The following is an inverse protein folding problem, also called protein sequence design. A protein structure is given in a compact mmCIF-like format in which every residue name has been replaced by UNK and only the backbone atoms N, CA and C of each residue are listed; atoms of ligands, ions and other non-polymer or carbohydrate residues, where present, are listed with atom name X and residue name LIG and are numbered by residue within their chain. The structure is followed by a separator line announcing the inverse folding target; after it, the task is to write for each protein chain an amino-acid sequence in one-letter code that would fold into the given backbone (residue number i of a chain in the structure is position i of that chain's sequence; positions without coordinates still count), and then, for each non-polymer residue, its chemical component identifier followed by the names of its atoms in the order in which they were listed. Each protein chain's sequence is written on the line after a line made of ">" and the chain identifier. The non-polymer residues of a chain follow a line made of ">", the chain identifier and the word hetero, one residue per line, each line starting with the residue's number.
data_IF_348694243196
#
_entry.id   IF_348694243196
#
_cell.length_a   1.000
_cell.length_b   1.000
_cell.length_c   1.000
_cell.angle_alpha   90.00
_cell.angle_beta   90.00
_cell.angle_gamma   90.00
#
_symmetry.space_group_name_H-M   'P 1'
#
loop_
_entity.id
_entity.type
_entity.pdbx_description
1 polymer ?
#
# COMPACT_ATOMS: atom_id res chain seq x y z
N UNK A 1 -0.81 81.55 -75.05
CA UNK A 1 -1.41 80.22 -74.93
C UNK A 1 -0.38 78.51 -73.94
N UNK A 2 0.72 79.28 -73.50
CA UNK A 2 1.77 78.58 -72.49
C UNK A 2 1.20 78.22 -71.25
N UNK A 3 0.34 79.32 -70.84
CA UNK A 3 0.24 79.59 -69.20
C UNK A 3 -0.34 78.58 -68.98
N UNK A 4 -1.56 77.88 -69.57
CA UNK A 4 -2.08 77.10 -69.55
C UNK A 4 -1.78 76.04 -69.06
N UNK A 5 -0.55 75.67 -69.66
CA UNK A 5 -0.74 73.50 -69.67
C UNK A 5 0.86 73.73 -68.73
N UNK A 6 1.56 74.87 -68.32
CA UNK A 6 2.23 74.86 -66.81
C UNK A 6 1.40 74.96 -65.44
N UNK A 7 -0.12 75.60 -65.85
CA UNK A 7 -0.72 75.17 -64.50
C UNK A 7 -1.16 73.36 -64.27
N UNK A 8 -1.53 73.35 -65.26
CA UNK A 8 -1.67 71.32 -65.36
C UNK A 8 -1.12 70.59 -65.50
N UNK A 9 0.37 70.97 -65.50
CA UNK A 9 1.81 69.90 -65.32
C UNK A 9 1.81 70.36 -63.74
N UNK A 10 1.87 71.00 -62.98
CA UNK A 10 2.26 71.74 -61.18
C UNK A 10 1.09 71.09 -60.58
N UNK A 11 -0.28 71.02 -61.21
CA UNK A 11 -0.92 70.22 -60.11
C UNK A 11 -1.34 68.74 -60.47
N UNK A 12 -1.43 68.21 -61.59
CA UNK A 12 -0.86 66.97 -61.80
C UNK A 12 0.49 66.39 -60.94
N UNK A 13 1.42 66.78 -61.59
CA UNK A 13 2.65 66.35 -60.36
C UNK A 13 2.30 66.52 -58.88
N UNK A 14 1.58 67.36 -57.98
CA UNK A 14 1.12 67.72 -56.87
C UNK A 14 0.38 66.16 -56.55
N UNK A 15 -1.04 66.04 -57.19
CA UNK A 15 -1.69 64.81 -56.97
C UNK A 15 -1.26 63.63 -57.14
N UNK A 16 0.07 63.29 -57.73
CA UNK A 16 0.27 62.44 -57.98
C UNK A 16 1.89 61.99 -56.85
N UNK A 17 2.41 63.28 -56.89
CA UNK A 17 3.20 62.84 -55.00
C UNK A 17 2.73 62.74 -54.19
N UNK A 18 1.29 64.13 -53.91
CA UNK A 18 0.76 63.25 -52.83
C UNK A 18 0.02 61.45 -52.70
N UNK A 19 -0.52 61.08 -54.01
CA UNK A 19 -1.03 59.90 -53.83
C UNK A 19 0.14 58.97 -53.72
N UNK A 20 2.03 58.87 -53.93
CA UNK A 20 2.78 58.20 -54.03
C UNK A 20 3.46 58.31 -52.36
N UNK A 21 2.98 59.30 -51.95
CA UNK A 21 3.11 59.60 -50.40
C UNK A 21 2.53 59.10 -49.66
N UNK A 22 1.20 58.77 -50.26
CA UNK A 22 -0.07 57.93 -49.21
C UNK A 22 0.05 56.76 -49.23
N UNK A 23 0.68 56.13 -50.91
CA UNK A 23 0.77 54.84 -50.67
C UNK A 23 1.98 54.46 -50.01
N UNK A 24 2.83 55.45 -49.89
CA UNK A 24 4.37 54.22 -49.28
C UNK A 24 4.00 55.12 -47.60
N UNK A 25 3.14 55.52 -47.30
CA UNK A 25 2.95 55.86 -46.16
C UNK A 25 2.04 54.56 -45.48
N UNK A 26 0.93 54.10 -46.21
CA UNK A 26 0.12 52.72 -46.18
C UNK A 26 1.29 51.44 -46.04
N UNK A 27 2.02 51.65 -46.87
CA UNK A 27 3.14 50.62 -46.98
C UNK A 27 4.24 50.64 -45.58
N UNK A 28 4.40 51.39 -45.42
CA UNK A 28 5.48 51.37 -44.29
C UNK A 28 4.81 51.25 -42.74
N UNK A 29 3.76 51.45 -42.79
CA UNK A 29 2.32 51.19 -41.72
C UNK A 29 2.31 49.85 -41.12
N UNK A 30 2.05 49.06 -42.69
CA UNK A 30 1.62 47.72 -42.67
C UNK A 30 3.02 46.74 -42.53
N UNK A 31 4.06 46.92 -42.97
CA UNK A 31 5.24 46.68 -42.29
C UNK A 31 5.96 46.39 -40.83
N UNK A 32 5.59 48.32 -40.35
CA UNK A 32 5.20 48.00 -39.17
C UNK A 32 4.84 47.03 -37.91
N UNK A 33 3.35 46.95 -38.84
CA UNK A 33 2.50 46.09 -37.90
C UNK A 33 2.96 44.53 -38.10
N UNK A 34 3.58 44.55 -39.74
CA UNK A 34 3.80 42.66 -39.77
C UNK A 34 5.41 42.38 -39.06
N UNK A 35 6.21 43.85 -38.65
CA UNK A 35 6.97 43.30 -37.96
C UNK A 35 6.91 43.49 -36.43
N UNK A 36 6.09 43.48 -35.72
CA UNK A 36 5.60 43.77 -34.60
C UNK A 36 4.96 42.10 -34.16
N UNK A 37 3.94 41.85 -35.37
CA UNK A 37 3.43 40.52 -35.18
C UNK A 37 4.73 39.47 -35.25
N UNK A 38 5.93 39.18 -36.16
CA UNK A 38 6.64 38.42 -36.68
C UNK A 38 7.27 38.28 -35.33
N UNK A 39 7.71 39.31 -34.48
CA UNK A 39 8.21 39.45 -32.82
C UNK A 39 7.71 38.69 -32.11
N UNK A 40 6.43 38.75 -31.97
CA UNK A 40 5.47 37.92 -31.11
C UNK A 40 5.19 36.79 -31.67
N UNK A 41 5.45 36.22 -32.84
CA UNK A 41 5.33 34.61 -32.86
C UNK A 41 6.06 34.04 -32.55
N UNK A 42 7.82 34.62 -32.98
CA UNK A 42 9.09 34.50 -32.53
C UNK A 42 8.97 33.92 -30.80
N UNK A 43 9.32 35.20 -30.18
CA UNK A 43 8.60 34.83 -28.86
C UNK A 43 7.93 34.29 -28.12
N UNK A 44 6.82 33.54 -29.38
CA UNK A 44 5.48 32.26 -28.96
C UNK A 44 6.10 31.25 -28.96
N UNK A 45 6.79 30.98 -30.07
CA UNK A 45 7.88 29.82 -30.30
C UNK A 45 9.18 29.75 -29.92
N UNK A 46 9.64 30.46 -29.03
CA UNK A 46 10.57 30.27 -28.09
C UNK A 46 10.20 29.84 -26.97
N UNK A 47 9.17 30.60 -26.33
CA UNK A 47 8.40 29.62 -25.49
C UNK A 47 8.11 28.53 -25.43
N UNK A 48 7.29 28.07 -26.32
CA UNK A 48 6.80 26.60 -26.86
C UNK A 48 8.52 26.04 -26.70
N UNK A 49 9.38 26.30 -27.31
CA UNK A 49 10.81 25.33 -27.39
C UNK A 49 11.14 25.41 -26.00
N UNK A 50 11.33 26.27 -25.16
CA UNK A 50 11.26 26.09 -23.59
C UNK A 50 10.44 25.20 -22.79
N UNK A 51 9.21 24.82 -23.11
CA UNK A 51 8.47 24.11 -22.51
C UNK A 51 9.10 22.43 -22.91
N UNK A 52 9.52 22.15 -24.30
CA UNK A 52 9.96 20.80 -24.21
C UNK A 52 11.31 20.24 -23.33
N UNK A 53 12.14 21.06 -22.84
CA UNK A 53 12.80 20.23 -21.76
C UNK A 53 12.18 20.31 -20.16
N UNK A 54 11.01 21.34 -20.08
CA UNK A 54 10.35 21.78 -19.03
C UNK A 54 9.55 19.44 -18.84
N UNK A 55 8.97 19.59 -19.71
CA UNK A 55 8.40 18.18 -19.55
C UNK A 55 9.26 17.01 -19.62
N UNK A 56 10.73 17.03 -20.27
CA UNK A 56 11.35 15.89 -20.09
C UNK A 56 11.89 15.55 -18.62
N UNK A 57 12.21 17.02 -17.36
CA UNK A 57 12.19 17.09 -16.09
C UNK A 57 11.43 16.06 -15.35
N UNK A 58 9.61 16.85 -15.95
CA UNK A 58 9.33 16.19 -14.86
C UNK A 58 8.96 14.80 -15.33
N UNK A 59 9.20 13.96 -16.41
CA UNK A 59 9.02 13.03 -16.80
C UNK A 59 10.60 12.15 -15.42
N UNK A 60 11.84 12.95 -15.70
CA UNK A 60 12.63 12.25 -15.16
C UNK A 60 12.27 12.06 -13.85
N UNK A 61 11.52 13.73 -12.76
CA UNK A 61 11.50 13.39 -11.29
C UNK A 61 10.60 12.34 -11.39
N UNK A 62 8.96 12.08 -12.06
CA UNK A 62 8.75 11.13 -12.18
C UNK A 62 9.11 9.62 -11.82
N UNK A 63 9.50 9.69 -12.80
CA UNK A 63 10.67 8.04 -12.77
C UNK A 63 11.76 7.88 -11.76
N UNK A 64 12.39 8.89 -11.51
CA UNK A 64 12.88 8.43 -10.09
C UNK A 64 11.88 7.84 -8.88
N UNK A 65 10.61 8.95 -8.61
CA UNK A 65 9.85 8.77 -7.32
C UNK A 65 8.86 7.20 -7.68
N UNK A 66 8.89 6.38 -8.98
CA UNK A 66 8.62 5.60 -9.28
C UNK A 66 9.26 3.94 -8.72
N UNK A 67 10.75 4.53 -9.56
CA UNK A 67 11.71 3.83 -8.90
C UNK A 67 11.87 3.50 -7.73
N UNK A 68 11.76 4.74 -6.64
CA UNK A 68 12.37 4.71 -5.30
C UNK A 68 11.14 3.81 -4.91
N UNK A 69 9.97 4.10 -4.81
CA UNK A 69 8.84 3.26 -4.61
C UNK A 69 8.62 1.56 -4.86
N UNK A 70 8.81 1.49 -6.23
CA UNK A 70 9.39 0.17 -6.58
C UNK A 70 10.25 -0.58 -5.97
N UNK A 71 11.56 -0.39 -5.76
CA UNK A 71 12.85 -0.47 -4.76
C UNK A 71 12.22 -0.74 -3.07
N UNK A 72 11.45 0.17 -2.56
CA UNK A 72 10.81 -0.03 -1.31
C UNK A 72 9.77 -1.51 -1.73
N UNK A 73 8.73 -1.56 -2.16
CA UNK A 73 8.12 -2.71 -2.37
C UNK A 73 8.73 -3.80 -2.65
N UNK A 74 9.64 -3.60 -3.39
CA UNK A 74 10.56 -5.24 -3.31
C UNK A 74 11.05 -5.34 -1.92
N UNK A 75 11.82 -4.44 -1.73
CA UNK A 75 12.36 -4.83 -0.43
C UNK A 75 11.38 -5.14 0.64
N UNK A 76 10.18 -4.87 1.08
CA UNK A 76 8.87 -5.03 2.09
C UNK A 76 8.14 -6.21 1.26
N UNK A 77 8.22 -6.69 -0.03
CA UNK A 77 8.16 -7.84 -0.26
C UNK A 77 9.33 -9.11 0.37
N UNK A 78 10.41 -8.91 0.52
CA UNK A 78 10.59 -10.11 0.80
C UNK A 78 11.02 -10.11 2.59
N UNK A 79 11.05 -8.90 3.30
CA UNK A 79 11.12 -8.61 4.62
C UNK A 79 9.85 -9.01 5.36
N UNK A 80 8.58 -9.23 4.65
CA UNK A 80 7.29 -8.66 4.86
C UNK A 80 6.34 -7.50 4.99
N UNK A 81 5.54 -7.51 4.73
CA UNK A 81 4.40 -6.40 4.46
C UNK A 81 4.08 -5.81 6.04
N UNK A 82 3.24 -4.66 6.44
CA UNK A 82 2.61 -4.25 8.27
C UNK A 82 1.70 -5.80 8.30
N UNK A 83 2.77 -6.03 9.54
CA UNK A 83 1.62 -7.44 10.16
C UNK A 83 0.83 -7.02 11.68
N UNK A 84 -0.24 -7.65 11.38
CA UNK A 84 -1.50 -7.70 12.52
C UNK A 84 -1.53 -9.08 13.29
N UNK A 85 -1.13 -8.75 14.30
CA UNK A 85 -1.07 -10.09 15.00
C UNK A 85 -2.51 -9.96 15.93
N UNK A 86 -3.33 -11.08 16.36
CA UNK A 86 -4.48 -11.22 16.23
C UNK A 86 -4.18 -12.48 17.66
N UNK A 87 -4.86 -12.45 18.95
CA UNK A 87 -4.75 -12.92 19.67
C UNK A 87 -3.74 -12.49 20.92
N UNK A 88 -3.12 -13.52 21.54
CA UNK A 88 -3.85 -15.51 21.86
C UNK A 88 -5.02 -15.20 22.32
N UNK A 89 -5.57 -16.52 21.67
CA UNK A 89 -6.91 -17.34 21.92
C UNK A 89 -6.68 -18.73 22.20
N UNK A 90 -7.49 -19.31 23.23
CA UNK A 90 -7.91 -20.56 23.36
C UNK A 90 -9.28 -21.01 22.41
N UNK A 91 -9.22 -21.96 21.08
CA UNK A 91 -9.87 -22.55 20.66
C UNK A 91 -10.42 -23.70 21.06
N UNK A 92 -11.89 -23.87 21.72
CA UNK A 92 -12.29 -25.56 21.87
C UNK A 92 -13.32 -25.97 20.79
N UNK A 93 -13.23 -26.98 20.43
CA UNK A 93 -14.16 -28.09 20.28
C UNK A 93 -14.93 -28.87 20.56
N UNK A 94 -16.51 -29.08 20.20
CA UNK A 94 -17.82 -29.67 20.86
C UNK A 94 -18.40 -30.15 19.70
N UNK A 95 -19.00 -31.45 19.94
CA UNK A 95 -20.14 -31.73 19.12
C UNK A 95 -21.38 -30.67 18.80
N UNK A 96 -21.74 -30.82 18.25
CA UNK A 96 -23.18 -30.30 17.28
C UNK A 96 -24.16 -31.12 16.67
N UNK A 97 -25.20 -31.79 17.69
CA UNK A 97 -25.85 -33.09 17.49
C UNK A 97 -27.23 -32.32 16.16
N UNK A 98 -27.06 -32.04 14.90
CA UNK A 98 -28.30 -31.74 14.52
C UNK A 98 -29.10 -33.09 13.40
N UNK A 99 -30.28 -32.96 13.42
CA UNK A 99 -31.47 -33.73 13.41
C UNK A 99 -32.06 -33.35 11.93
N UNK A 100 -31.24 -34.25 10.77
CA UNK A 100 -31.99 -33.72 9.40
C UNK A 100 -32.90 -35.04 8.81
N UNK A 101 -34.19 -34.47 9.02
CA UNK A 101 -34.58 -35.76 8.16
C UNK A 101 -34.68 -37.25 8.75
N UNK A 102 -35.03 -36.93 10.14
CA UNK A 102 -34.71 -38.47 11.49
C UNK A 102 -33.16 -38.72 11.48
N UNK A 103 -32.57 -38.64 11.03
CA UNK A 103 -30.93 -38.96 10.46
C UNK A 103 -29.53 -37.57 11.42
N UNK A 104 -29.42 -38.92 13.03
CA UNK A 104 -28.31 -37.59 13.69
C UNK A 104 -27.06 -37.40 12.70
N UNK A 105 -27.09 -36.15 12.47
CA UNK A 105 -25.57 -36.02 12.05
C UNK A 105 -25.25 -34.91 13.07
N UNK A 106 -23.87 -35.48 13.53
CA UNK A 106 -22.88 -34.53 14.26
C UNK A 106 -21.95 -33.85 13.29
N UNK A 107 -21.92 -32.49 14.14
CA UNK A 107 -20.70 -31.28 13.45
C UNK A 107 -19.77 -30.84 14.65
N UNK A 108 -19.05 -30.34 14.06
CA UNK A 108 -17.99 -30.01 15.57
C UNK A 108 -18.04 -28.70 15.00
N UNK A 109 -18.77 -28.24 16.56
CA UNK A 109 -18.59 -26.51 16.32
C UNK A 109 -17.34 -25.93 17.39
N UNK A 110 -17.00 -24.66 17.51
CA UNK A 110 -15.74 -24.06 18.07
C UNK A 110 -16.05 -23.05 18.89
N UNK A 111 -16.33 -22.71 20.26
CA UNK A 111 -16.27 -22.14 21.58
C UNK A 111 -14.25 -21.18 20.98
N UNK A 112 -14.42 -20.18 21.08
CA UNK A 112 -13.36 -19.43 21.03
C UNK A 112 -13.28 -18.57 22.77
N UNK A 113 -12.36 -18.77 23.13
CA UNK A 113 -12.36 -17.95 24.21
C UNK A 113 -10.73 -17.16 24.40
N UNK A 114 -11.22 -15.94 24.75
CA UNK A 114 -10.71 -14.79 24.66
C UNK A 114 -9.89 -14.85 26.00
N UNK A 115 -8.47 -13.80 26.05
CA UNK A 115 -7.74 -13.43 27.46
C UNK A 115 -8.76 -12.83 28.10
N UNK A 116 -8.71 -13.05 29.54
CA UNK A 116 -9.63 -11.89 30.22
C UNK A 116 -8.46 -10.73 30.90
N UNK A 117 -7.15 -10.79 31.05
CA UNK A 117 -6.36 -9.81 30.73
C UNK A 117 -5.40 -10.03 29.80
N UNK A 118 -4.49 -9.41 28.83
CA UNK A 118 -3.42 -9.17 27.73
C UNK A 118 -2.38 -8.05 28.29
N UNK A 119 -1.50 -8.43 28.21
CA UNK A 119 -0.48 -7.66 28.22
C UNK A 119 0.46 -7.62 27.10
N UNK A 120 1.01 -7.02 26.31
CA UNK A 120 1.78 -7.08 25.40
C UNK A 120 3.29 -5.82 25.70
N UNK A 121 4.04 -6.45 25.82
CA UNK A 121 5.84 -5.62 26.05
C UNK A 121 6.49 -6.07 24.69
N UNK A 122 6.64 -4.61 24.03
CA UNK A 122 7.45 -5.11 22.99
C UNK A 122 8.75 -4.12 22.61
N UNK A 123 9.84 -4.52 22.05
CA UNK A 123 11.26 -3.97 21.50
C UNK A 123 10.98 -3.50 20.22
N UNK A 124 11.22 -2.54 19.63
CA UNK A 124 11.57 -2.21 18.05
C UNK A 124 13.04 -2.12 18.11
N UNK A 125 13.67 -2.50 17.03
CA UNK A 125 15.03 -2.38 16.59
C UNK A 125 14.74 -1.79 14.87
N UNK A 126 15.41 -0.67 14.44
CA UNK A 126 15.38 -0.41 13.48
C UNK A 126 16.65 -0.73 12.23
N UNK A 127 16.36 -1.01 11.35
CA UNK A 127 17.53 -1.64 10.21
C UNK A 127 17.38 -0.73 9.35
N UNK A 128 18.26 0.06 8.71
CA UNK A 128 18.31 0.80 7.28
C UNK A 128 18.87 0.01 5.95
N UNK A 129 17.92 -1.04 5.15
CA UNK A 129 18.97 -1.34 3.92
C UNK A 129 18.60 -0.61 2.88
N UNK A 130 19.97 -1.15 2.09
CA UNK A 130 20.02 -0.16 0.40
C UNK A 130 20.03 -1.26 -0.18
N UNK A 131 18.87 -0.93 -1.18
CA UNK A 131 18.95 -1.47 -2.85
C UNK A 131 19.60 -0.22 -3.65
N UNK A 132 20.22 -0.44 -3.98
CA UNK A 132 21.07 0.65 -5.00
C UNK A 132 21.68 1.86 -4.37
N UNK A 133 21.00 3.06 -4.92
CA UNK A 133 20.95 4.42 -4.44
C UNK A 133 19.70 4.37 -3.05
N UNK A 134 18.58 3.82 -3.01
CA UNK A 134 17.77 3.85 -2.04
C UNK A 134 17.77 3.38 -0.89
N UNK A 135 17.37 4.36 0.02
CA UNK A 135 17.23 3.35 1.70
C UNK A 135 16.13 2.97 2.01
N UNK A 136 16.13 1.93 2.53
CA UNK A 136 14.54 1.55 2.89
C UNK A 136 15.09 1.20 4.51
N UNK A 137 14.04 1.97 5.37
CA UNK A 137 14.20 1.60 6.68
C UNK A 137 13.08 0.29 7.10
N UNK A 138 13.96 -0.83 7.49
CA UNK A 138 12.84 -1.91 7.99
C UNK A 138 13.02 -2.08 9.72
N UNK A 139 11.87 -2.87 10.41
CA UNK A 139 11.99 -3.12 11.30
C UNK A 139 12.08 -4.23 11.88
N UNK A 140 12.45 -4.77 12.97
CA UNK A 140 12.22 -5.49 13.78
C UNK A 140 11.82 -5.78 15.03
N UNK A 141 10.62 -6.56 15.39
CA UNK A 141 9.97 -6.51 16.40
C UNK A 141 10.26 -7.46 17.35
N UNK A 142 10.71 -7.48 18.53
CA UNK A 142 10.53 -8.56 19.79
C UNK A 142 9.34 -8.91 20.19
N UNK A 143 8.16 -9.00 20.85
CA UNK A 143 6.96 -9.14 21.51
C UNK A 143 7.15 -10.58 22.68
N UNK A 144 6.82 -9.66 23.86
CA UNK A 144 6.37 -10.58 24.94
C UNK A 144 4.94 -10.57 25.19
N UNK A 145 4.11 -11.77 24.98
CA UNK A 145 2.71 -11.32 25.21
C UNK A 145 2.41 -12.23 26.57
N UNK A 146 1.74 -11.62 27.46
CA UNK A 146 1.11 -12.24 28.80
C UNK A 146 -0.19 -12.23 28.77
N UNK A 147 -0.76 -13.21 28.93
CA UNK A 147 -1.98 -13.39 28.97
C UNK A 147 -2.74 -14.13 30.01
N UNK A 148 -4.24 -13.99 30.54
CA UNK A 148 -4.60 -14.72 31.47
C UNK A 148 -6.05 -14.64 31.04
N UNK A 149 -6.87 -16.07 31.13
CA UNK A 149 -7.60 -17.22 31.08
C UNK A 149 -8.82 -17.77 31.97
N UNK A 150 -9.49 -17.06 32.49
CA UNK A 150 -10.81 -17.60 33.00
C UNK A 150 -11.69 -18.57 32.21
N UNK A 151 -12.32 -19.07 33.30
CA UNK A 151 -13.47 -20.25 33.08
C UNK A 151 -14.86 -19.39 32.90
N UNK A 152 -14.60 -18.00 33.22
CA UNK A 152 -16.14 -17.91 33.59
C UNK A 152 -16.52 -17.31 32.00
N UNK A 153 -16.06 -17.01 31.11
CA UNK A 153 -16.31 -16.02 29.73
C UNK A 153 -16.87 -17.97 28.80
N UNK A 154 -16.04 -18.69 29.46
CA UNK A 154 -16.79 -19.80 29.04
C UNK A 154 -18.11 -20.87 29.32
N UNK A 155 -18.40 -20.05 30.43
CA UNK A 155 -19.60 -20.69 31.78
C UNK A 155 -20.72 -19.95 30.83
N UNK A 156 -20.43 -18.67 30.52
CA UNK A 156 -21.26 -17.53 29.52
C UNK A 156 -21.63 -17.59 28.30
N UNK A 157 -20.92 -18.91 27.91
CA UNK A 157 -21.00 -19.45 26.30
C UNK A 157 -21.89 -20.52 26.52
N UNK A 158 -23.33 -20.24 26.00
CA UNK A 158 -24.39 -21.54 26.18
C UNK A 158 -24.25 -22.66 25.77
N UNK A 159 -22.50 -23.77 25.69
CA UNK A 159 -21.88 -24.67 25.95
C UNK A 159 -22.27 -25.65 26.64
N UNK A 160 -22.93 -26.68 27.15
CA UNK A 160 -22.44 -27.31 28.16
C UNK A 160 -20.72 -27.78 28.64
N UNK A 161 -20.58 -27.32 29.75
CA UNK A 161 -18.86 -28.09 29.82
C UNK A 161 -17.92 -28.95 29.23
N UNK A 162 -19.51 -29.63 29.47
CA UNK A 162 -19.32 -31.37 30.03
C UNK A 162 -18.79 -32.02 28.37
N UNK A 163 -19.54 -31.45 27.75
CA UNK A 163 -19.59 -31.91 25.91
C UNK A 163 -17.96 -31.06 25.51
N UNK A 164 -17.78 -30.36 26.14
CA UNK A 164 -15.82 -29.66 25.41
C UNK A 164 -14.85 -30.61 25.20
N UNK A 165 -14.22 -30.57 23.89
CA UNK A 165 -13.42 -31.57 24.39
C UNK A 165 -11.78 -30.72 24.22
N UNK A 166 -11.55 -30.69 25.72
CA UNK A 166 -10.96 -30.49 26.11
C UNK A 166 -9.05 -30.73 25.85
N UNK A 167 -8.86 -32.07 25.37
CA UNK A 167 -8.08 -32.99 24.70
C UNK A 167 -7.75 -32.30 23.34
N UNK A 168 -8.57 -31.59 23.02
CA UNK A 168 -8.18 -30.61 21.34
C UNK A 168 -7.96 -28.91 21.74
N UNK A 169 -8.38 -28.73 23.02
CA UNK A 169 -7.72 -27.24 23.15
C UNK A 169 -6.53 -27.23 22.51
N UNK A 170 -6.71 -25.68 21.59
CA UNK A 170 -5.12 -25.07 21.05
C UNK A 170 -5.38 -23.88 21.40
N UNK A 171 -4.08 -23.41 21.98
CA UNK A 171 -3.95 -21.85 21.42
C UNK A 171 -3.31 -21.44 20.29
N UNK A 172 -4.43 -20.66 19.79
CA UNK A 172 -3.56 -19.69 18.58
C UNK A 172 -3.75 -18.41 19.00
N UNK A 173 -2.90 -18.15 17.50
CA UNK A 173 -1.80 -16.92 17.42
C UNK A 173 -2.02 -16.84 15.56
N UNK A 174 -2.79 -16.11 15.40
CA UNK A 174 -3.01 -15.18 13.95
C UNK A 174 -1.87 -14.27 13.49
N UNK A 175 -1.21 -14.25 12.36
CA UNK A 175 -0.40 -13.76 11.87
C UNK A 175 -0.76 -13.22 10.73
N UNK A 176 -1.13 -11.65 10.12
CA UNK A 176 -0.79 -11.55 8.30
C UNK A 176 -0.21 -11.95 7.69
N UNK A 177 1.22 -12.00 8.03
CA UNK A 177 2.16 -12.70 7.26
C UNK A 177 3.29 -13.72 7.77
N UNK A 178 3.45 -14.84 7.49
CA UNK A 178 4.47 -15.49 8.37
C UNK A 178 5.64 -15.74 8.06
N UNK A 179 5.97 -14.62 6.92
CA UNK A 179 7.30 -14.54 6.52
C UNK A 179 8.45 -13.41 7.15
N UNK A 180 7.73 -12.97 8.21
CA UNK A 180 8.31 -11.80 9.18
C UNK A 180 8.74 -12.84 10.42
N UNK A 181 8.38 -13.81 10.56
CA UNK A 181 8.86 -14.13 11.75
C UNK A 181 10.20 -15.07 11.35
N UNK A 182 11.27 -14.21 12.10
CA UNK A 182 12.96 -15.15 12.42
C UNK A 182 12.80 -15.99 13.05
N UNK A 183 12.27 -16.19 13.96
CA UNK A 183 12.27 -17.16 15.08
C UNK A 183 10.76 -17.98 15.21
N UNK A 184 11.10 -19.09 15.66
CA UNK A 184 10.00 -19.97 16.07
C UNK A 184 9.10 -19.71 17.33
N UNK A 185 7.79 -19.22 17.46
CA UNK A 185 7.12 -18.60 18.26
C UNK A 185 6.77 -20.01 19.63
N UNK A 186 6.96 -19.64 20.48
CA UNK A 186 7.04 -20.68 22.14
C UNK A 186 6.13 -20.01 22.73
N UNK A 187 5.23 -20.65 23.54
CA UNK A 187 4.12 -20.31 24.71
C UNK A 187 4.45 -21.02 26.35
N UNK A 188 5.03 -20.39 27.05
CA UNK A 188 5.04 -21.35 28.36
C UNK A 188 3.43 -21.01 29.05
N UNK A 189 2.90 -22.19 29.37
CA UNK A 189 2.09 -22.49 30.07
C UNK A 189 1.88 -23.34 31.37
N UNK A 190 1.88 -22.82 32.67
CA UNK A 190 1.71 -23.27 33.51
C UNK A 190 3.22 -24.21 33.77
N UNK A 191 4.82 -23.60 33.65
CA UNK A 191 5.80 -23.96 33.68
C UNK A 191 6.01 -25.06 32.05
N UNK A 192 5.14 -25.22 31.43
CA UNK A 192 5.20 -26.24 30.20
C UNK A 192 5.46 -25.07 29.24
N UNK A 193 6.80 -25.79 28.33
CA UNK A 193 6.41 -24.72 27.10
C UNK A 193 6.17 -25.29 25.87
N UNK A 194 5.41 -24.73 25.12
CA UNK A 194 4.80 -25.48 23.90
C UNK A 194 5.25 -24.48 22.45
N UNK A 195 5.66 -25.01 22.06
CA UNK A 195 5.71 -24.48 20.39
C UNK A 195 4.59 -24.43 19.33
N UNK A 196 4.52 -23.37 18.43
CA UNK A 196 3.32 -22.79 17.66
C UNK A 196 4.03 -24.02 15.95
N UNK A 197 2.64 -23.99 15.81
CA UNK A 197 2.89 -24.94 14.54
C UNK A 197 1.39 -24.14 13.74
N UNK A 198 2.70 -23.63 12.08
CA UNK A 198 1.79 -23.35 11.34
C UNK A 198 0.14 -24.11 10.85
N UNK A 199 -0.97 -23.63 10.38
CA UNK A 199 -1.72 -24.06 9.99
C UNK A 199 -3.18 -25.30 11.22
N UNK A 200 -2.52 -24.87 12.22
CA UNK A 200 -3.37 -25.35 13.50
C UNK A 200 -5.20 -25.86 13.50
N UNK A 201 -5.39 -24.55 13.18
CA UNK A 201 -7.02 -23.62 13.25
C UNK A 201 -7.47 -24.03 12.39
N UNK A 202 -6.95 -24.64 11.07
CA UNK A 202 -7.85 -25.21 10.12
C UNK A 202 -8.34 -23.80 8.93
N UNK A 203 -7.93 -22.61 9.44
CA UNK A 203 -8.25 -21.27 9.32
C UNK A 203 -7.40 -20.15 8.06
N UNK A 204 -6.53 -21.46 7.64
CA UNK A 204 -5.77 -21.07 7.02
C UNK A 204 -4.27 -20.99 7.19
N UNK A 205 -3.25 -20.62 6.00
CA UNK A 205 -1.90 -20.21 6.18
C UNK A 205 -1.44 -19.37 7.19
N UNK A 206 -2.02 -18.27 7.78
CA UNK A 206 -2.12 -17.55 8.34
C UNK A 206 -2.29 -17.61 9.93
N UNK A 207 -2.75 -18.79 10.32
CA UNK A 207 -2.74 -18.93 12.06
C UNK A 207 -1.73 -19.94 12.36
N UNK A 208 -1.21 -19.53 13.63
CA UNK A 208 -0.71 -20.48 14.14
C UNK A 208 -1.12 -21.22 15.45
N UNK A 209 -0.89 -22.47 15.80
CA UNK A 209 -1.69 -22.87 16.97
C UNK A 209 -0.76 -23.86 17.74
N UNK A 210 -1.34 -24.15 19.11
CA UNK A 210 -0.25 -25.18 19.82
C UNK A 210 -1.30 -25.96 20.57
N UNK A 211 -0.97 -27.05 20.48
CA UNK A 211 -1.87 -27.96 21.74
C UNK A 211 -1.83 -27.77 22.60
N UNK A 212 -2.69 -27.97 23.46
CA UNK A 212 -2.42 -27.74 25.04
C UNK A 212 -2.26 -29.19 25.67
N UNK A 213 -2.90 -30.24 24.88
CA UNK A 213 -2.71 -31.50 25.16
C UNK A 213 -2.48 -31.76 24.13
N UNK A 214 -1.00 -32.67 24.51
CA UNK A 214 -0.33 -33.76 23.70
C UNK A 214 -0.85 -34.74 24.56
N UNK A 215 -1.44 -35.98 24.27
CA UNK A 215 -1.50 -37.36 24.82
C UNK A 215 0.00 -37.39 24.04
N UNK A 216 0.86 -38.03 25.17
CA UNK A 216 2.38 -39.02 24.16
C UNK A 216 2.21 -40.07 23.41
N UNK A 217 1.85 -40.01 22.38
CA UNK A 217 1.23 -40.86 21.02
C UNK A 217 2.86 -41.44 20.98
N UNK A 218 3.86 -41.47 22.22
CA UNK A 218 4.62 -42.19 22.41
C UNK A 218 4.67 -43.85 22.49
N UNK A 219 3.39 -43.84 23.34
CA UNK A 219 3.25 -45.61 24.01
C UNK A 219 2.50 -46.50 23.35
N UNK A 220 2.45 -46.11 22.24
CA UNK A 220 1.49 -47.31 20.87
C UNK A 220 1.97 -48.31 20.16
N UNK A 221 3.42 -48.00 19.91
CA UNK A 221 4.50 -48.42 19.01
C UNK A 221 5.50 -49.72 19.40
N UNK A 222 5.07 -50.10 21.00
CA UNK A 222 5.32 -51.27 21.81
C UNK A 222 4.81 -52.35 21.97
N UNK A 223 4.31 -53.00 21.06
CA UNK A 223 2.94 -53.89 20.94
C UNK A 223 3.57 -55.28 20.33
#
# INVERSE_FOLDING_TARGET
>A
MDNLNDNLNEDFNGDLAENLNETRKQASGCLRRFSKSIKAVVIAFLILLLLIPMFMIEDMISERGRTQTDAIAEVGQKWSLAQTITGPYINLKYPITQEDNGTKKVTMGNVTLLPDELSIDGQLSTEILRRGIYKVNVYQSELVIKGFFSSEELRKSNVDMDVLQYQRAAICLNLTDMRGLSEQVSITLNDSVYMFEPGMDGRGIESMGCLLYTSDAADDLIG
#
